data_IF_178896702433
#
_entry.id   IF_178896702433
#
_cell.length_a   1.000
_cell.length_b   1.000
_cell.length_c   1.000
_cell.angle_alpha   90.00
_cell.angle_beta   90.00
_cell.angle_gamma   90.00
#
_symmetry.space_group_name_H-M   'P 1'
#
loop_
_entity.id
_entity.type
_entity.pdbx_description
1 polymer ?
#
# COMPACT_ATOMS: atom_id res chain seq x y z
N UNK A 1 4.31 -41.37 -1.99
CA UNK A 1 4.48 -40.47 -1.08
C UNK A 1 4.32 -39.53 -1.79
N UNK A 2 3.02 -38.61 -1.36
CA UNK A 2 2.64 -37.93 -2.36
C UNK A 2 3.21 -36.63 -1.07
N UNK A 3 4.61 -35.79 -1.90
CA UNK A 3 4.79 -34.53 -1.11
C UNK A 3 3.75 -33.49 -2.00
N UNK A 4 3.30 -33.00 -1.08
CA UNK A 4 2.37 -31.99 -0.82
C UNK A 4 3.00 -30.85 -0.24
N UNK A 5 3.35 -30.40 -1.76
CA UNK A 5 4.42 -28.61 -1.89
C UNK A 5 3.31 -27.91 -1.39
N UNK A 6 2.60 -27.52 -0.08
CA UNK A 6 2.35 -26.21 0.74
C UNK A 6 2.71 -25.26 -0.17
N UNK A 7 2.57 -24.70 -0.92
CA UNK A 7 2.16 -23.56 -1.72
C UNK A 7 1.25 -22.56 -0.53
N UNK A 8 2.18 -22.19 0.33
CA UNK A 8 1.49 -21.39 1.16
C UNK A 8 1.61 -20.12 0.26
N UNK A 9 0.29 -19.76 -0.75
CA UNK A 9 -0.45 -19.00 -1.60
C UNK A 9 -1.11 -17.59 -0.02
N UNK A 10 -0.08 -17.01 0.33
CA UNK A 10 -0.70 -15.95 1.07
C UNK A 10 -1.20 -14.88 -0.22
N UNK A 11 -2.45 -14.81 -0.02
CA UNK A 11 -2.81 -13.87 -0.90
C UNK A 11 -2.41 -12.28 -0.45
N UNK A 12 -1.79 -11.83 -0.69
CA UNK A 12 -0.96 -10.59 0.06
C UNK A 12 -1.88 -9.37 -1.08
N UNK A 13 -2.20 -8.81 -0.84
CA UNK A 13 -3.46 -7.52 -2.15
C UNK A 13 -2.10 -6.29 -2.32
N UNK A 14 -1.72 -6.32 -1.34
CA UNK A 14 -0.50 -5.28 -1.51
C UNK A 14 0.90 -5.81 -0.78
N UNK A 15 2.42 -4.88 -1.58
CA UNK A 15 3.69 -5.39 -0.75
C UNK A 15 3.40 -4.99 0.43
N UNK A 16 3.98 -3.40 0.54
CA UNK A 16 3.53 -2.52 1.86
C UNK A 16 2.29 -1.58 0.99
N UNK A 17 2.79 -0.68 0.24
CA UNK A 17 1.56 0.52 -0.75
C UNK A 17 0.98 0.02 -2.21
N UNK A 18 2.06 -0.73 -2.86
CA UNK A 18 1.92 -0.80 -4.24
C UNK A 18 0.65 -2.46 -4.08
N UNK A 19 0.03 -2.69 -4.90
CA UNK A 19 -1.15 -3.52 -5.14
C UNK A 19 0.31 -4.71 -5.63
N UNK A 20 0.01 -6.10 -5.44
CA UNK A 20 0.22 -7.03 -6.01
C UNK A 20 0.33 -7.75 -6.79
N UNK A 21 0.84 -8.52 -7.00
CA UNK A 21 0.28 -9.43 -8.53
C UNK A 21 -0.25 -10.62 -8.53
N UNK A 22 -0.90 -10.60 -6.81
CA UNK A 22 -2.46 -11.79 -6.29
C UNK A 22 -3.50 -11.27 -6.33
N UNK A 23 -4.09 -11.79 -6.13
CA UNK A 23 -5.57 -11.88 -5.74
C UNK A 23 -6.09 -12.76 -4.81
N UNK A 24 -6.85 -12.02 -3.90
CA UNK A 24 -7.63 -13.18 -2.63
C UNK A 24 -8.25 -13.97 -3.89
N UNK A 25 -8.30 -15.33 -3.16
CA UNK A 25 -9.15 -16.62 -3.98
C UNK A 25 -10.84 -16.38 -3.56
N UNK A 26 -11.08 -16.78 -4.76
CA UNK A 26 -12.85 -16.75 -4.47
C UNK A 26 -12.87 -17.33 -3.35
N UNK A 27 -13.45 -16.46 -2.84
CA UNK A 27 -14.69 -17.19 -1.23
C UNK A 27 -13.51 -16.87 -0.36
N UNK A 28 -12.98 -16.53 -0.50
CA UNK A 28 -11.72 -16.45 0.96
C UNK A 28 -12.14 -14.46 1.12
N UNK A 29 -11.77 -14.34 2.22
CA UNK A 29 -11.52 -12.86 2.96
C UNK A 29 -10.10 -12.77 3.59
N UNK A 30 -9.83 -11.18 3.17
CA UNK A 30 -8.19 -11.04 3.64
C UNK A 30 -8.61 -9.72 4.48
N UNK A 31 -8.21 -9.43 5.65
CA UNK A 31 -8.28 -8.29 6.53
C UNK A 31 -6.40 -8.06 7.35
N UNK A 32 -6.55 -6.98 6.46
CA UNK A 32 -5.05 -6.08 6.96
C UNK A 32 -5.31 -5.04 8.15
N UNK A 33 -4.60 -4.87 8.88
CA UNK A 33 -4.09 -3.74 9.77
C UNK A 33 -2.93 -2.64 9.60
N UNK A 34 -3.05 -1.69 8.80
CA UNK A 34 -2.12 -0.74 8.75
C UNK A 34 -1.50 -0.26 9.96
N UNK A 35 -0.74 0.59 10.56
CA UNK A 35 -0.48 1.59 11.64
C UNK A 35 0.95 1.79 10.88
N UNK A 36 1.12 3.19 10.60
CA UNK A 36 1.82 4.34 9.77
C UNK A 36 2.47 5.57 11.12
N UNK A 37 3.21 5.24 11.41
CA UNK A 37 3.49 6.56 12.89
C UNK A 37 4.76 6.99 12.06
N UNK A 38 4.70 8.98 11.69
CA UNK A 38 5.62 9.62 11.57
C UNK A 38 6.37 9.15 11.86
N UNK A 39 8.29 8.77 11.38
CA UNK A 39 9.28 8.81 12.22
C UNK A 39 9.68 10.45 12.93
N UNK A 40 10.33 10.02 13.88
CA UNK A 40 11.29 11.58 14.77
C UNK A 40 11.62 11.83 13.72
N UNK A 41 11.68 13.28 14.00
CA UNK A 41 12.49 14.78 13.25
C UNK A 41 12.68 15.51 13.75
N UNK A 42 13.82 16.53 13.78
CA UNK A 42 14.16 17.56 14.73
C UNK A 42 12.90 18.71 14.89
N UNK A 43 11.75 18.38 13.78
CA UNK A 43 10.62 19.49 13.76
C UNK A 43 9.25 19.02 14.44
N UNK A 44 9.85 18.00 15.74
CA UNK A 44 8.89 16.93 15.42
C UNK A 44 7.71 17.75 16.49
N UNK A 45 7.39 18.94 16.67
CA UNK A 45 6.14 19.44 17.41
C UNK A 45 4.75 19.17 16.74
N UNK A 46 4.48 18.21 16.33
CA UNK A 46 3.22 16.87 15.85
C UNK A 46 3.37 16.12 15.07
N UNK A 47 3.36 14.79 15.32
CA UNK A 47 3.25 13.41 14.70
C UNK A 47 1.97 12.44 14.30
N UNK A 48 2.27 12.71 13.28
CA UNK A 48 1.25 12.50 12.40
C UNK A 48 1.40 10.63 12.62
N UNK A 49 -0.17 10.00 12.55
CA UNK A 49 -0.16 8.04 13.28
C UNK A 49 -1.09 8.06 11.81
N UNK A 50 -0.73 7.31 10.56
CA UNK A 50 -2.34 6.60 10.24
C UNK A 50 -2.58 5.49 10.36
N UNK A 51 -3.59 5.11 11.00
CA UNK A 51 -4.44 3.63 10.75
C UNK A 51 -5.29 3.42 9.66
N UNK A 52 -4.83 2.62 9.00
CA UNK A 52 -5.95 2.09 7.73
C UNK A 52 -6.01 0.41 8.14
N UNK A 53 -7.74 -0.21 8.38
CA UNK A 53 -7.74 -1.32 8.27
C UNK A 53 -8.44 -1.35 7.24
N UNK A 54 -8.42 -2.35 6.78
CA UNK A 54 -8.38 -2.84 5.25
C UNK A 54 -9.54 -4.33 5.07
N UNK A 55 -10.10 -4.48 4.17
CA UNK A 55 -11.21 -5.50 4.20
C UNK A 55 -11.14 -5.77 2.40
N UNK A 56 -10.89 -6.78 2.14
CA UNK A 56 -10.85 -7.64 0.95
C UNK A 56 -11.33 -9.20 0.90
N UNK A 57 -12.06 -9.21 -0.23
CA UNK A 57 -13.07 -10.40 -0.76
C UNK A 57 -13.00 -11.11 -2.31
N UNK A 58 -12.11 -11.98 -2.18
CA UNK A 58 -12.01 -12.47 -3.54
C UNK A 58 -13.48 -12.84 -4.38
N UNK A 59 -13.47 -12.62 -5.52
CA UNK A 59 -14.61 -12.62 -6.29
C UNK A 59 -14.62 -13.56 -7.36
N UNK A 60 -15.16 -13.52 -8.87
CA UNK A 60 -15.11 -14.98 -9.31
C UNK A 60 -14.31 -14.36 -10.58
N UNK A 61 -13.69 -14.77 -11.23
CA UNK A 61 -12.45 -14.26 -12.91
C UNK A 61 -11.05 -13.97 -12.22
N UNK A 62 -10.87 -14.54 -10.64
CA UNK A 62 -9.03 -13.63 -10.37
C UNK A 62 -9.74 -12.32 -9.93
N UNK A 63 -10.58 -12.19 -9.64
CA UNK A 63 -11.42 -10.49 -9.01
C UNK A 63 -10.56 -10.16 -7.52
N UNK A 64 -10.97 -8.91 -7.41
CA UNK A 64 -11.37 -9.01 -5.77
C UNK A 64 -11.91 -7.50 -5.51
N UNK A 65 -12.83 -7.14 -4.37
CA UNK A 65 -13.07 -5.98 -4.04
C UNK A 65 -13.07 -5.94 -2.67
N UNK A 66 -12.54 -4.19 -2.35
CA UNK A 66 -11.91 -4.28 -1.01
C UNK A 66 -12.70 -2.79 -0.46
N UNK A 67 -12.58 -2.61 1.34
CA UNK A 67 -12.29 -1.59 1.35
C UNK A 67 -11.51 -1.08 2.17
N UNK A 68 -10.76 0.23 1.97
CA UNK A 68 -9.94 0.31 3.03
C UNK A 68 -10.66 2.11 3.91
N UNK A 69 -10.00 1.78 5.36
CA UNK A 69 -10.71 3.24 5.50
C UNK A 69 -9.46 4.11 6.55
N UNK A 70 -8.70 4.94 5.81
CA UNK A 70 -7.53 5.32 6.26
C UNK A 70 -8.26 6.62 7.49
N UNK A 71 -7.54 6.69 8.29
CA UNK A 71 -7.74 7.57 9.35
C UNK A 71 -6.10 8.14 10.09
N UNK A 72 -6.29 9.48 9.65
CA UNK A 72 -5.10 10.10 10.44
C UNK A 72 -5.55 10.97 11.42
N UNK A 73 -4.47 10.37 12.97
CA UNK A 73 -4.08 11.47 13.84
C UNK A 73 -3.27 12.26 13.92
N UNK A 74 -2.96 13.43 14.34
CA UNK A 74 -1.89 14.35 14.98
C UNK A 74 -1.84 14.88 15.89
N UNK A 75 -0.84 14.14 16.90
CA UNK A 75 -0.55 14.69 18.23
C UNK A 75 -0.19 15.49 18.40
N UNK A 76 -0.46 16.61 19.43
CA UNK A 76 -0.30 17.92 19.43
C UNK A 76 -1.11 18.94 19.37
N UNK A 77 -0.99 19.98 20.19
CA UNK A 77 -2.25 20.75 20.71
C UNK A 77 -3.17 21.82 19.54
N UNK A 78 -2.44 21.15 18.35
CA UNK A 78 -2.97 22.18 16.89
C UNK A 78 -3.85 21.19 15.53
N UNK A 79 -4.14 20.32 16.06
CA UNK A 79 -4.61 19.24 15.71
C UNK A 79 -5.72 19.05 14.70
N UNK A 80 -5.38 19.42 13.25
CA UNK A 80 -5.80 19.70 11.92
C UNK A 80 -7.02 18.43 12.02
N UNK A 81 -6.52 17.34 13.14
CA UNK A 81 -7.43 16.49 12.65
C UNK A 81 -7.38 15.51 14.01
N UNK A 82 -8.76 15.58 14.85
CA UNK A 82 -8.47 15.19 16.16
C UNK A 82 -9.64 14.20 15.53
N UNK A 83 -9.86 13.38 16.76
CA UNK A 83 -11.06 12.15 16.86
C UNK A 83 -12.57 12.68 16.34
N UNK A 84 -12.60 14.14 16.82
CA UNK A 84 -13.99 14.53 16.53
C UNK A 84 -14.48 15.81 15.19
N UNK A 85 -13.22 15.69 14.70
CA UNK A 85 -12.96 16.70 13.41
C UNK A 85 -12.29 15.74 12.43
N UNK A 86 -12.37 14.17 12.86
CA UNK A 86 -12.47 12.98 11.34
C UNK A 86 -11.91 13.40 10.07
N UNK A 87 -10.75 13.13 10.36
CA UNK A 87 -9.67 12.98 9.20
C UNK A 87 -9.57 11.37 8.45
N UNK A 88 -10.53 10.89 8.39
CA UNK A 88 -11.33 9.47 7.98
C UNK A 88 -11.79 9.56 6.15
N UNK A 89 -11.00 8.61 5.75
CA UNK A 89 -11.78 8.01 4.52
C UNK A 89 -12.07 6.55 3.92
N UNK A 90 -12.65 6.69 3.03
CA UNK A 90 -13.31 5.36 2.58
C UNK A 90 -12.63 4.70 1.35
N UNK A 91 -12.19 4.31 0.92
CA UNK A 91 -11.17 3.25 -0.28
C UNK A 91 -11.86 1.97 -0.79
N UNK A 92 -13.69 2.05 -1.43
CA UNK A 92 -13.83 1.30 -2.23
C UNK A 92 -12.76 1.07 -3.18
N UNK A 93 -11.98 -0.43 -3.43
CA UNK A 93 -11.19 -0.67 -4.20
C UNK A 93 -11.94 -2.21 -5.00
N UNK A 94 -11.47 -2.02 -6.39
CA UNK A 94 -11.36 -3.29 -7.25
C UNK A 94 -9.81 -3.71 -7.62
N UNK A 95 -9.50 -4.67 -8.09
CA UNK A 95 -8.46 -5.00 -8.42
C UNK A 95 -8.80 -7.06 -9.35
N UNK A 96 -8.04 -6.90 -10.79
CA UNK A 96 -8.53 -8.06 -11.51
C UNK A 96 -6.94 -8.07 -12.06
N UNK A 97 -6.97 -9.81 -11.80
CA UNK A 97 -6.02 -10.30 -12.31
C UNK A 97 -6.26 -11.13 -13.78
N UNK A 98 -6.06 -9.96 -14.37
CA UNK A 98 -6.60 -10.50 -16.26
C UNK A 98 -5.69 -11.69 -16.93
N UNK A 99 -4.36 -11.94 -15.89
CA UNK A 99 -3.61 -12.79 -17.30
C UNK A 99 -2.82 -13.81 -16.00
N UNK A 100 -2.45 -14.77 -16.18
CA UNK A 100 -1.52 -15.73 -15.42
C UNK A 100 -0.90 -16.87 -16.18
N UNK A 101 0.49 -17.14 -15.73
CA UNK A 101 0.93 -17.87 -16.07
C UNK A 101 2.23 -18.45 -15.44
N UNK A 102 1.44 -19.53 -14.87
CA UNK A 102 1.85 -20.50 -13.23
C UNK A 102 3.54 -20.91 -13.81
N UNK A 103 3.65 -21.20 -15.25
CA UNK A 103 4.68 -21.95 -15.81
C UNK A 103 6.21 -20.78 -16.10
N UNK A 104 5.38 -19.76 -16.44
CA UNK A 104 6.57 -18.61 -16.70
C UNK A 104 6.61 -17.86 -14.96
N UNK A 105 5.74 -18.22 -14.15
CA UNK A 105 5.56 -16.90 -13.36
C UNK A 105 5.34 -15.61 -13.55
N UNK A 106 4.51 -15.70 -14.47
CA UNK A 106 4.11 -14.17 -14.52
C UNK A 106 2.58 -13.83 -14.24
N UNK A 107 2.75 -12.64 -13.93
CA UNK A 107 0.58 -12.26 -13.82
C UNK A 107 0.70 -10.44 -14.27
N UNK A 108 -0.25 -10.49 -14.53
CA UNK A 108 -1.27 -8.68 -14.36
C UNK A 108 -2.13 -8.71 -14.04
N UNK A 109 -1.82 -7.49 -13.29
CA UNK A 109 -3.34 -7.04 -12.55
C UNK A 109 -3.62 -5.53 -13.54
N UNK A 110 -4.91 -5.29 -12.97
CA UNK A 110 -4.74 -3.84 -12.99
C UNK A 110 -5.86 -3.51 -11.87
N UNK A 111 -6.21 -2.17 -11.78
CA UNK A 111 -6.83 -1.85 -10.55
C UNK A 111 -7.42 -0.60 -10.52
N UNK A 112 -8.75 0.27 -9.43
CA UNK A 112 -8.81 1.19 -9.26
C UNK A 112 -9.03 1.14 -7.92
N UNK A 113 -8.87 2.36 -6.81
CA UNK A 113 -9.04 2.67 -6.00
C UNK A 113 -9.36 4.10 -5.66
N UNK A 114 -10.72 4.06 -5.05
CA UNK A 114 -11.49 5.56 -5.05
C UNK A 114 -11.01 5.75 -3.63
N UNK A 115 -10.86 7.24 -3.31
CA UNK A 115 -10.51 7.57 -2.61
C UNK A 115 -11.50 8.53 -2.06
N UNK A 116 -12.08 8.19 -1.13
CA UNK A 116 -13.43 9.27 -0.74
C UNK A 116 -13.49 10.03 0.73
N UNK A 117 -13.38 11.34 1.27
CA UNK A 117 -13.83 11.47 2.31
C UNK A 117 -15.17 11.51 3.02
N UNK A 118 -15.52 10.95 4.73
CA UNK A 118 -15.99 10.57 5.14
C UNK A 118 -16.81 11.45 5.89
N UNK A 119 -16.21 13.04 6.02
CA UNK A 119 -16.63 13.81 6.50
C UNK A 119 -16.25 14.99 4.99
N UNK A 120 -17.17 15.67 5.13
CA UNK A 120 -17.11 17.29 4.38
C UNK A 120 -16.16 18.10 4.52
N UNK A 121 -15.14 18.97 3.71
CA UNK A 121 -14.93 20.16 4.40
C UNK A 121 -13.40 19.75 5.48
N UNK A 122 -12.51 19.13 5.11
CA UNK A 122 -11.45 18.82 6.12
C UNK A 122 -10.18 19.38 5.59
N UNK A 123 -9.19 20.10 5.89
CA UNK A 123 -8.29 20.80 5.61
C UNK A 123 -7.10 20.15 6.12
N UNK A 124 -6.21 19.82 5.53
CA UNK A 124 -5.14 18.49 5.91
C UNK A 124 -4.15 19.42 5.53
N UNK A 125 -3.17 20.08 6.47
CA UNK A 125 -1.81 20.98 5.62
C UNK A 125 -2.27 22.25 4.85
N UNK A 126 -3.42 22.45 4.96
CA UNK A 126 -3.84 23.96 4.26
C UNK A 126 -4.88 23.49 2.96
N UNK A 127 -4.47 22.02 2.71
CA UNK A 127 -5.30 21.30 1.41
C UNK A 127 -6.68 21.00 1.88
N UNK A 128 -7.98 21.49 1.22
CA UNK A 128 -8.56 20.76 0.87
C UNK A 128 -8.92 19.16 0.67
N UNK A 129 -9.83 18.62 1.54
CA UNK A 129 -9.79 17.32 0.98
C UNK A 129 -11.39 16.97 1.13
N UNK A 130 -11.68 17.85 0.35
CA UNK A 130 -13.33 17.29 0.08
C UNK A 130 -13.64 16.63 -1.17
N UNK A 131 -13.08 16.35 -1.62
CA UNK A 131 -13.26 15.81 -3.17
C UNK A 131 -12.66 14.41 -3.24
N UNK A 132 -13.55 13.29 -3.79
CA UNK A 132 -13.19 12.20 -4.03
C UNK A 132 -12.01 12.03 -5.54
N UNK A 133 -11.70 11.15 -5.44
CA UNK A 133 -10.23 11.03 -6.23
C UNK A 133 -9.97 9.48 -6.60
N UNK A 134 -9.42 9.00 -7.69
CA UNK A 134 -9.33 7.59 -7.95
C UNK A 134 -7.72 7.61 -8.07
N UNK A 135 -6.94 6.45 -7.58
CA UNK A 135 -5.95 6.00 -8.06
C UNK A 135 -6.57 4.91 -9.59
N UNK A 136 -5.64 4.89 -10.58
CA UNK A 136 -6.25 3.88 -11.37
C UNK A 136 -4.27 3.03 -11.97
N UNK A 137 -4.26 1.54 -11.77
CA UNK A 137 -3.17 0.93 -11.96
C UNK A 137 -2.77 -0.10 -13.12
N UNK A 138 -1.87 -0.17 -13.53
CA UNK A 138 -1.61 -1.88 -13.94
C UNK A 138 -0.37 -1.82 -13.06
N UNK A 139 0.06 -3.36 -12.93
CA UNK A 139 0.49 -4.11 -12.45
C UNK A 139 1.34 -5.83 -13.09
N UNK A 140 2.56 -5.39 -13.61
CA UNK A 140 2.93 -6.69 -14.27
C UNK A 140 4.07 -7.41 -12.83
N UNK A 141 4.02 -8.54 -12.76
CA UNK A 141 4.82 -9.54 -11.98
C UNK A 141 5.52 -10.17 -12.35
N UNK A 142 6.90 -10.35 -12.11
CA UNK A 142 7.68 -11.82 -12.78
C UNK A 142 8.07 -12.55 -11.74
N UNK A 143 8.00 -13.91 -11.37
CA UNK A 143 8.61 -14.47 -10.18
C UNK A 143 9.78 -14.95 -11.31
N UNK A 144 10.95 -14.98 -10.68
CA UNK A 144 12.06 -15.59 -11.19
C UNK A 144 12.39 -16.60 -10.03
N UNK A 145 12.26 -18.18 -11.66
CA UNK A 145 12.51 -19.26 -10.80
C UNK A 145 13.49 -19.90 -10.22
N UNK A 146 14.57 -19.54 -9.36
CA UNK A 146 15.92 -19.61 -9.09
C UNK A 146 15.89 -20.64 -7.75
N UNK A 147 15.67 -21.91 -8.23
CA UNK A 147 15.64 -22.76 -6.76
C UNK A 147 14.20 -22.03 -5.80
N UNK A 148 14.20 -22.82 -4.53
CA UNK A 148 12.87 -22.31 -3.81
C UNK A 148 12.98 -20.97 -3.64
N UNK A 149 13.97 -20.16 -3.07
CA UNK A 149 13.91 -18.59 -2.73
C UNK A 149 13.96 -17.19 -3.82
N UNK A 150 13.27 -17.95 -5.55
CA UNK A 150 13.17 -17.23 -6.17
C UNK A 150 12.93 -15.76 -5.85
N UNK A 151 13.13 -14.62 -6.25
CA UNK A 151 12.88 -13.65 -6.13
C UNK A 151 11.33 -12.81 -7.17
N UNK A 152 10.73 -12.16 -6.64
CA UNK A 152 9.49 -11.44 -7.18
C UNK A 152 9.62 -9.96 -7.84
N UNK A 153 9.81 -9.92 -8.74
CA UNK A 153 9.56 -8.75 -9.44
C UNK A 153 8.11 -7.69 -9.75
N UNK A 154 7.98 -6.68 -9.11
CA UNK A 154 6.84 -5.80 -9.90
C UNK A 154 6.93 -4.62 -10.90
N UNK A 155 6.22 -4.45 -11.69
CA UNK A 155 6.26 -3.14 -11.72
C UNK A 155 4.89 -2.66 -13.01
N UNK A 156 4.76 -1.16 -12.89
CA UNK A 156 3.79 -1.09 -13.83
C UNK A 156 3.13 0.88 -13.98
N UNK A 157 2.44 0.94 -14.19
CA UNK A 157 2.27 2.65 -14.48
C UNK A 157 1.02 3.01 -13.69
N UNK A 158 0.78 3.92 -13.17
CA UNK A 158 -0.30 4.18 -12.29
C UNK A 158 -0.48 5.68 -12.53
N UNK A 159 -1.81 6.18 -12.57
CA UNK A 159 -2.11 7.52 -12.68
C UNK A 159 -3.42 7.94 -11.56
N UNK A 160 -3.15 9.06 -11.10
CA UNK A 160 -4.60 9.89 -9.99
C UNK A 160 -4.76 10.65 -10.81
N UNK A 161 -6.39 10.55 -10.90
CA UNK A 161 -7.63 11.32 -11.07
C UNK A 161 -8.15 12.30 -10.54
N UNK A 162 -7.43 13.20 -10.22
CA UNK A 162 -7.89 14.53 -9.83
C UNK A 162 -6.40 15.61 -9.76
N UNK A 163 -7.21 16.92 -9.91
CA UNK A 163 -6.40 18.00 -9.85
C UNK A 163 -5.48 18.47 -8.04
N UNK A 164 -6.40 18.18 -7.43
CA UNK A 164 -6.09 18.42 -6.14
C UNK A 164 -5.24 17.90 -5.36
N UNK A 165 -4.40 16.64 -5.66
CA UNK A 165 -3.94 15.53 -5.41
C UNK A 165 -2.30 16.33 -5.05
N UNK A 166 -2.45 17.00 -6.19
CA UNK A 166 -0.91 17.77 -7.00
C UNK A 166 -0.66 18.97 -5.76
N UNK A 167 -1.82 18.93 -4.65
CA UNK A 167 -1.02 20.48 -3.80
C UNK A 167 -0.71 19.52 -2.75
N UNK A 168 -0.42 18.34 -2.20
CA UNK A 168 0.12 17.39 -1.22
C UNK A 168 1.14 17.70 -0.87
N UNK A 169 2.17 18.15 -2.35
CA UNK A 169 3.85 18.14 -2.17
C UNK A 169 3.79 19.78 -3.14
N UNK A 170 4.30 20.37 -1.86
CA UNK A 170 4.70 21.79 -2.36
C UNK A 170 5.66 22.08 -3.52
N UNK A 171 6.03 21.17 -4.05
CA UNK A 171 6.88 20.87 -5.09
C UNK A 171 6.60 20.42 -6.42
N UNK A 172 5.97 20.65 -7.90
CA UNK A 172 5.66 19.95 -9.19
C UNK A 172 4.62 18.62 -9.04
N UNK A 173 4.01 18.17 -8.15
CA UNK A 173 3.44 17.16 -8.45
C UNK A 173 2.92 16.33 -9.33
N UNK A 174 3.14 15.46 -9.12
CA UNK A 174 2.41 14.54 -10.31
C UNK A 174 1.40 13.94 -10.19
N UNK A 175 0.80 13.71 -11.08
CA UNK A 175 -0.30 12.69 -11.26
C UNK A 175 -0.36 10.95 -11.54
N UNK A 176 0.65 10.95 -11.98
CA UNK A 176 1.26 9.62 -12.13
C UNK A 176 2.46 9.41 -12.30
N UNK A 177 2.59 7.79 -12.42
CA UNK A 177 4.71 7.84 -12.60
C UNK A 177 4.50 6.19 -13.02
N UNK A 178 5.38 5.29 -12.21
CA UNK A 178 5.37 3.73 -12.11
C UNK A 178 5.36 3.31 -10.53
N UNK A 179 4.64 2.26 -10.47
CA UNK A 179 5.23 1.64 -9.37
C UNK A 179 6.03 0.56 -9.55
N UNK A 180 6.87 0.24 -8.51
CA UNK A 180 7.63 -1.06 -8.91
C UNK A 180 8.13 -1.72 -7.40
N UNK A 181 7.80 -3.39 -7.37
CA UNK A 181 8.03 -3.43 -6.36
C UNK A 181 9.27 -5.03 -6.22
N UNK A 182 9.50 -5.67 -5.24
CA UNK A 182 10.83 -6.45 -5.02
C UNK A 182 10.16 -7.11 -4.01
N UNK A 183 10.42 -8.37 -3.50
CA UNK A 183 10.34 -9.28 -3.14
C UNK A 183 11.30 -10.43 -3.12
N UNK A 184 11.86 -10.70 -2.18
CA UNK A 184 13.30 -11.60 -2.23
C UNK A 184 12.87 -12.61 -0.57
N UNK A 185 12.43 -13.84 -0.94
CA UNK A 185 11.93 -14.81 -0.08
C UNK A 185 13.98 -15.17 0.61
N UNK A 186 14.14 -15.04 1.71
CA UNK A 186 15.60 -15.58 2.52
C UNK A 186 15.01 -16.55 3.42
N UNK A 187 13.62 -16.83 3.91
CA UNK A 187 13.00 -18.53 4.42
C UNK A 187 11.86 -18.73 3.69
N UNK A 188 11.67 -19.39 4.53
CA UNK A 188 10.16 -19.99 4.28
C UNK A 188 9.26 -18.72 5.06
N UNK A 189 9.54 -18.26 6.20
CA UNK A 189 8.75 -17.31 6.53
C UNK A 189 9.46 -16.00 6.60
N UNK A 190 10.66 -15.85 6.05
CA UNK A 190 11.13 -14.53 6.51
C UNK A 190 11.43 -13.97 4.58
N UNK A 191 10.66 -12.95 4.32
CA UNK A 191 11.20 -12.12 2.79
C UNK A 191 11.75 -10.71 2.99
N UNK A 192 12.96 -10.35 2.45
CA UNK A 192 13.21 -9.03 2.13
C UNK A 192 11.77 -8.62 1.34
N UNK A 193 11.16 -7.32 0.94
CA UNK A 193 10.55 -6.62 0.63
C UNK A 193 10.34 -5.60 0.41
N UNK A 194 10.57 -4.74 -1.07
CA UNK A 194 10.49 -3.27 -1.42
C UNK A 194 9.53 -2.73 -1.99
N UNK A 195 8.52 -1.42 -1.83
CA UNK A 195 7.93 -0.95 -2.81
C UNK A 195 8.62 0.85 -3.12
N UNK A 196 7.71 0.89 -4.42
CA UNK A 196 8.05 2.59 -4.32
C UNK A 196 7.13 2.56 -5.54
N UNK A 197 6.30 3.77 -4.96
CA UNK A 197 5.35 4.77 -6.06
C UNK A 197 6.50 5.78 -6.51
N UNK A 198 6.45 5.73 -7.65
CA UNK A 198 7.35 7.09 -8.40
C UNK A 198 6.68 8.48 -8.84
N UNK A 199 7.00 9.64 -8.63
CA UNK A 199 6.58 10.92 -8.42
C UNK A 199 6.59 11.41 -7.20
N UNK A 200 5.99 12.42 -7.17
CA UNK A 200 5.75 13.51 -6.18
C UNK A 200 4.54 13.58 -5.98
N UNK A 201 3.69 12.99 -5.25
CA UNK A 201 2.45 12.92 -4.28
C UNK A 201 2.08 12.31 -3.06
N UNK A 202 0.79 11.75 -3.34
CA UNK A 202 0.23 11.20 -2.10
C UNK A 202 0.53 10.05 -1.61
N UNK A 203 0.94 9.02 -3.16
CA UNK A 203 1.68 7.82 -2.87
C UNK A 203 2.78 7.63 -3.03
N UNK A 204 3.68 8.80 -3.62
CA UNK A 204 4.94 9.09 -3.58
C UNK A 204 5.73 8.38 -2.41
N UNK A 205 5.93 6.93 -1.97
CA UNK A 205 7.22 6.44 -0.99
C UNK A 205 8.12 5.54 -2.20
N UNK A 206 8.86 5.29 -1.02
CA UNK A 206 9.78 4.06 -1.03
C UNK A 206 9.79 3.38 0.13
N UNK A 207 9.32 2.27 -0.08
CA UNK A 207 9.43 1.10 1.12
C UNK A 207 9.98 -0.11 1.46
N UNK A 208 11.15 0.33 1.61
CA UNK A 208 11.78 -0.96 2.00
C UNK A 208 11.44 -2.02 3.34
N UNK A 209 11.73 -2.70 3.79
CA UNK A 209 10.74 -3.67 4.72
C UNK A 209 11.60 -5.54 4.83
N UNK A 210 10.63 -5.77 5.89
CA UNK A 210 10.75 -7.24 5.89
C UNK A 210 9.47 -8.30 6.13
N UNK A 211 9.03 -9.05 5.35
CA UNK A 211 7.66 -9.93 5.61
C UNK A 211 7.65 -10.88 6.17
N UNK A 212 7.24 -11.12 7.68
CA UNK A 212 7.21 -12.56 8.31
C UNK A 212 5.63 -13.17 8.21
N UNK A 213 6.05 -14.54 7.33
CA UNK A 213 4.83 -15.41 7.38
C UNK A 213 4.78 -15.95 9.08
N UNK A 214 3.39 -15.76 9.29
CA UNK A 214 2.97 -16.27 10.93
C UNK A 214 2.06 -17.55 10.65
N UNK A 215 1.94 -18.37 11.52
CA UNK A 215 0.65 -19.16 11.93
C UNK A 215 -0.70 -18.70 11.61
N UNK A 216 -1.74 -19.36 11.15
CA UNK A 216 -3.14 -19.06 11.04
C UNK A 216 -3.26 -18.21 9.83
N UNK A 217 -2.36 -18.76 8.73
CA UNK A 217 -2.43 -17.62 7.23
C UNK A 217 -2.25 -16.21 8.08
N UNK A 218 -1.54 -15.79 8.99
CA UNK A 218 -1.11 -14.42 9.49
C UNK A 218 0.42 -13.97 8.30
N UNK A 219 0.29 -12.58 8.22
CA UNK A 219 1.32 -11.75 7.80
C UNK A 219 1.76 -10.86 8.80
N UNK A 220 3.14 -10.53 8.59
CA UNK A 220 3.38 -9.52 9.38
C UNK A 220 4.53 -8.64 8.73
N UNK A 221 4.42 -7.38 8.55
CA UNK A 221 4.98 -6.84 7.75
C UNK A 221 5.60 -5.47 8.44
N UNK A 222 7.25 -5.46 8.48
CA UNK A 222 7.80 -3.80 8.92
C UNK A 222 8.38 -3.28 7.65
N UNK A 223 8.08 -2.18 7.99
CA UNK A 223 9.22 -1.47 6.91
C UNK A 223 9.10 0.27 7.03
N UNK A 224 9.91 0.98 6.22
CA UNK A 224 10.70 2.37 6.97
C UNK A 224 9.66 2.53 5.12
N UNK A 225 9.27 3.75 5.38
CA UNK A 225 8.54 4.91 4.18
C UNK A 225 9.28 6.14 4.16
N UNK A 226 9.70 6.46 3.14
CA UNK A 226 11.02 7.31 2.46
C UNK A 226 9.79 8.37 1.52
N UNK A 227 9.16 9.25 1.67
CA UNK A 227 8.46 10.34 1.08
C UNK A 227 9.20 10.45 -0.57
N UNK A 228 8.90 10.82 -1.78
CA UNK A 228 10.03 11.12 -2.52
C UNK A 228 10.49 12.69 -2.43
N UNK A 229 9.69 13.28 -2.09
CA UNK A 229 9.90 14.85 -1.79
C UNK A 229 10.88 14.78 -0.65
N UNK A 230 11.02 13.79 0.11
CA UNK A 230 12.31 13.61 1.46
C UNK A 230 12.77 13.94 1.12
N UNK A 231 13.71 13.44 -0.08
CA UNK A 231 15.10 13.83 -1.14
C UNK A 231 15.14 15.15 -1.96
N UNK A 232 14.19 16.22 -2.02
CA UNK A 232 14.30 17.28 -2.44
C UNK A 232 14.19 18.37 -1.16
N UNK A 233 13.94 18.18 -0.44
CA UNK A 233 13.26 19.57 0.59
C UNK A 233 14.34 19.01 2.07
N UNK A 234 14.12 20.65 2.21
CA UNK A 234 14.94 21.00 3.63
C UNK A 234 13.47 20.60 5.01
N UNK A 235 12.52 20.08 4.37
CA UNK A 235 11.88 19.53 5.07
C UNK A 235 11.98 18.09 5.49
N UNK A 236 12.89 17.46 4.69
CA UNK A 236 13.01 16.46 4.35
C UNK A 236 12.61 14.97 4.91
N UNK A 237 12.69 15.08 6.57
CA UNK A 237 12.13 14.69 7.63
C UNK A 237 10.71 14.35 8.02
N UNK A 238 9.97 15.25 7.27
CA UNK A 238 8.83 15.37 7.96
C UNK A 238 7.62 13.77 6.88
N UNK A 239 8.36 13.70 5.73
CA UNK A 239 7.87 12.45 5.01
C UNK A 239 8.60 11.31 5.08
N UNK A 240 8.24 10.65 6.40
CA UNK A 240 8.84 9.27 6.65
C UNK A 240 8.42 9.02 7.92
N UNK A 241 7.83 7.11 7.71
CA UNK A 241 6.88 6.76 8.24
C UNK A 241 7.39 5.17 9.07
N UNK A 242 7.59 4.94 9.61
CA UNK A 242 7.10 3.46 10.27
C UNK A 242 6.12 2.24 10.18
N UNK A 243 6.36 2.03 8.86
CA UNK A 243 5.11 0.97 8.27
C UNK A 243 5.00 -0.33 8.98
N UNK A 244 3.84 -0.38 9.58
CA UNK A 244 3.48 -1.60 10.55
C UNK A 244 2.29 -1.92 9.87
N UNK A 245 2.30 -3.37 9.33
CA UNK A 245 1.02 -3.93 9.10
C UNK A 245 0.96 -5.61 9.36
N UNK A 246 -0.03 -5.69 9.94
CA UNK A 246 -0.69 -7.50 10.42
C UNK A 246 -1.79 -7.59 9.19
N UNK A 247 -1.93 -8.59 8.30
CA UNK A 247 -2.94 -9.15 7.29
C UNK A 247 -2.96 -10.58 7.99
N UNK A 248 -4.41 -10.87 7.75
CA UNK A 248 -4.62 -12.63 7.45
C UNK A 248 -6.31 -12.78 6.50
N UNK A 249 -5.57 -14.22 6.05
CA UNK A 249 -6.87 -14.79 4.90
C UNK A 249 -7.39 -15.65 5.83
N UNK A 250 -8.93 -15.93 5.81
CA UNK A 250 -9.74 -16.57 6.02
C UNK A 250 -10.58 -17.04 5.34
#
# INVERSE_FOLDING_TARGET
MFVVAAQSAFAQSTIFNIPSGDTVDKGKGYFEFDFLPQAPGPDAGSRIYLYNPRLVVGGPHDTEFGVNIPAFHQGGGNAACNLSSTCGYIEPNFKWKFYKNDDEGLSFVTGVLLHTPLNGKTTVAGVSQNETWGLFYGNFTKKIKTGDYGPRISAGPYVVADSNLTDFTSVGAHRGGVILGYEQPLSKKVSFVADWYSGKNYYGYFTPGISITLPGNGLFNAGYSIGNDSWANSNATKNRYVFLYYGVTF
#
